data_IF_779215060811
#
_entry.id   IF_779215060811
#
_cell.length_a   1.000
_cell.length_b   1.000
_cell.length_c   1.000
_cell.angle_alpha   90.00
_cell.angle_beta   90.00
_cell.angle_gamma   90.00
#
_symmetry.space_group_name_H-M   'P 1'
#
loop_
_entity.id
_entity.type
_entity.pdbx_description
1 polymer ?
#
# COMPACT_ATOMS: atom_id res chain seq x y z
N UNK A 1 -18.45 -5.18 -6.76
CA UNK A 1 -18.96 -5.37 -5.76
C UNK A 1 -20.37 -4.65 -5.45
N UNK A 2 -21.46 -5.16 -5.58
CA UNK A 2 -22.79 -4.65 -5.88
C UNK A 2 -23.12 -3.93 -4.09
N UNK A 3 -23.80 -2.70 -4.12
CA UNK A 3 -23.72 -2.31 -3.07
C UNK A 3 -25.42 -1.74 -3.12
N UNK A 4 -26.67 -2.17 -1.80
CA UNK A 4 -27.62 -1.97 -1.84
C UNK A 4 -28.04 -0.44 -1.21
N UNK A 5 -28.84 0.28 -0.93
CA UNK A 5 -29.67 1.76 -1.55
C UNK A 5 -29.92 1.69 0.18
N UNK A 6 -29.61 1.05 1.29
CA UNK A 6 -29.52 0.76 2.54
C UNK A 6 -28.25 1.02 2.78
N UNK A 7 -26.86 0.27 2.62
CA UNK A 7 -25.99 0.77 2.74
C UNK A 7 -25.34 2.16 1.70
N UNK A 8 -25.67 2.74 0.89
CA UNK A 8 -24.96 3.56 0.96
C UNK A 8 -26.29 4.97 1.46
N UNK A 9 -27.29 4.70 2.08
CA UNK A 9 -27.65 5.67 2.80
C UNK A 9 -27.63 5.78 4.42
N UNK A 10 -27.01 4.42 5.00
CA UNK A 10 -25.87 4.17 6.36
C UNK A 10 -24.44 4.85 5.56
N UNK A 11 -23.95 4.55 5.26
CA UNK A 11 -22.69 5.30 4.93
C UNK A 11 -22.77 7.06 4.81
N UNK A 12 -23.71 7.45 4.02
CA UNK A 12 -23.24 8.74 4.30
C UNK A 12 -24.03 9.08 5.41
N UNK A 13 -25.27 8.67 6.14
CA UNK A 13 -25.46 9.07 7.33
C UNK A 13 -24.29 9.02 8.56
N UNK A 14 -23.38 7.99 8.64
CA UNK A 14 -22.28 8.34 9.50
C UNK A 14 -20.85 8.85 8.99
N UNK A 15 -20.79 9.62 8.13
CA UNK A 15 -19.96 10.00 7.26
C UNK A 15 -18.88 9.33 7.10
N UNK A 16 -19.02 7.92 6.29
CA UNK A 16 -18.09 6.71 6.17
C UNK A 16 -17.93 7.17 4.48
N UNK A 17 -16.58 7.62 4.55
CA UNK A 17 -16.73 7.89 2.90
C UNK A 17 -16.25 6.64 1.96
N UNK A 18 -16.27 6.78 0.85
CA UNK A 18 -16.12 5.06 -0.29
C UNK A 18 -14.57 4.79 0.43
N UNK A 19 -13.45 5.81 0.40
CA UNK A 19 -12.23 5.49 0.97
C UNK A 19 -12.06 4.76 1.74
N UNK A 20 -12.62 4.90 2.56
CA UNK A 20 -12.50 4.42 3.99
C UNK A 20 -13.05 2.72 4.14
N UNK A 21 -14.47 2.92 3.35
CA UNK A 21 -14.92 1.49 2.75
C UNK A 21 -13.65 0.44 1.68
N UNK A 22 -12.57 1.32 0.70
CA UNK A 22 -11.85 1.17 0.14
C UNK A 22 -11.44 -0.04 1.06
N UNK A 23 -10.67 1.12 2.08
CA UNK A 23 -9.50 0.56 2.54
C UNK A 23 -9.84 -0.87 3.68
N UNK A 24 -10.99 -0.42 4.73
CA UNK A 24 -11.87 -1.77 5.09
C UNK A 24 -11.37 -2.96 4.00
N UNK A 25 -11.96 -3.14 3.02
CA UNK A 25 -12.24 -4.08 1.59
C UNK A 25 -10.72 -4.53 1.37
N UNK A 26 -10.10 -3.76 1.49
CA UNK A 26 -8.11 -3.90 1.08
C UNK A 26 -7.58 -4.68 1.99
N UNK A 27 -7.74 -4.24 3.53
CA UNK A 27 -6.88 -5.04 4.48
C UNK A 27 -7.69 -4.97 5.51
N UNK A 28 -8.83 -4.89 5.66
CA UNK A 28 -9.46 -5.70 6.79
C UNK A 28 -9.50 -6.89 6.94
N UNK A 29 -10.15 -7.66 8.42
CA UNK A 29 -10.30 -9.01 8.25
C UNK A 29 -11.56 -9.51 8.75
N UNK A 30 -11.88 -10.75 8.41
CA UNK A 30 -13.16 -11.32 8.56
C UNK A 30 -13.20 -11.21 10.40
N UNK A 31 -14.62 -10.96 10.97
CA UNK A 31 -14.84 -11.61 12.14
C UNK A 31 -16.62 -12.18 11.94
N UNK A 32 -16.71 -13.60 11.28
CA UNK A 32 -17.91 -13.95 11.20
C UNK A 32 -18.44 -13.62 9.96
N UNK A 33 -20.14 -13.02 9.54
CA UNK A 33 -20.40 -12.06 8.94
C UNK A 33 -19.36 -10.56 8.39
N UNK A 34 -18.77 -10.14 9.14
CA UNK A 34 -18.37 -8.64 9.61
C UNK A 34 -16.64 -8.92 8.26
N UNK A 35 -16.46 -7.92 7.72
CA UNK A 35 -15.37 -7.26 7.71
C UNK A 35 -14.92 -6.03 8.32
N UNK A 36 -13.79 -5.74 9.16
CA UNK A 36 -13.19 -4.83 9.76
C UNK A 36 -12.42 -4.64 9.86
N UNK A 37 -11.90 -2.80 10.02
CA UNK A 37 -10.10 -2.70 9.98
C UNK A 37 -10.27 -1.79 11.33
N UNK A 38 -9.87 -2.39 12.52
CA UNK A 38 -9.72 -1.73 13.83
C UNK A 38 -8.57 -0.54 14.07
N UNK A 39 -8.58 -0.22 15.17
CA UNK A 39 -7.50 0.95 15.55
C UNK A 39 -6.44 -0.08 15.45
N UNK A 40 -6.04 -0.75 16.08
CA UNK A 40 -4.64 -1.88 15.91
C UNK A 40 -3.96 -1.96 14.50
N UNK A 41 -5.44 -2.35 13.86
CA UNK A 41 -4.22 -2.65 12.89
C UNK A 41 -4.41 -1.70 11.40
N UNK A 42 -5.47 -0.73 11.96
CA UNK A 42 -5.21 0.27 11.34
C UNK A 42 -3.50 0.97 11.51
N UNK A 43 -2.88 1.22 12.83
CA UNK A 43 -1.67 1.14 13.43
C UNK A 43 -0.87 0.96 12.85
N UNK A 44 -0.86 -0.69 12.89
CA UNK A 44 0.25 -1.49 12.27
C UNK A 44 0.34 -0.74 10.80
N UNK A 45 -0.85 -1.04 9.92
CA UNK A 45 -0.76 -0.75 8.54
C UNK A 45 0.27 0.91 7.90
N UNK A 46 0.06 1.49 9.21
CA UNK A 46 0.63 3.08 8.77
C UNK A 46 1.90 2.92 9.32
N UNK A 47 2.21 1.95 10.19
CA UNK A 47 3.65 1.87 10.79
C UNK A 47 4.48 1.17 9.43
N UNK A 48 3.73 0.04 8.37
CA UNK A 48 4.32 -0.70 7.83
C UNK A 48 5.10 0.38 6.46
N UNK A 49 3.45 1.17 5.82
CA UNK A 49 3.30 1.96 5.19
C UNK A 49 4.61 3.09 5.08
N UNK A 50 4.70 3.52 6.54
CA UNK A 50 5.90 4.70 6.46
C UNK A 50 7.03 4.07 6.29
N UNK A 51 7.11 2.55 6.95
CA UNK A 51 8.44 1.72 6.63
C UNK A 51 8.89 1.68 5.06
N UNK A 52 8.05 1.57 4.65
CA UNK A 52 8.17 1.23 2.97
C UNK A 52 8.39 2.62 2.55
N UNK A 53 7.34 3.88 2.60
CA UNK A 53 8.15 5.21 2.78
C UNK A 53 9.46 5.56 2.49
N UNK A 54 9.91 5.31 3.95
CA UNK A 54 11.25 5.86 4.49
C UNK A 54 12.17 4.76 3.46
N UNK A 55 11.96 3.83 3.24
CA UNK A 55 12.95 2.85 2.79
C UNK A 55 13.03 3.59 0.85
N UNK A 56 11.55 3.59 0.39
CA UNK A 56 11.33 4.45 -0.96
C UNK A 56 12.29 5.50 -0.87
N UNK A 57 11.95 6.78 -0.06
CA UNK A 57 12.92 8.07 0.02
C UNK A 57 14.80 7.70 -0.03
N UNK A 58 15.23 6.36 0.82
CA UNK A 58 16.40 6.41 0.50
C UNK A 58 17.20 5.65 -0.83
N UNK A 59 15.62 5.03 -1.46
CA UNK A 59 15.94 4.77 -3.10
C UNK A 59 15.86 6.27 -3.74
N UNK A 60 15.18 7.17 -3.57
CA UNK A 60 15.43 8.63 -4.29
C UNK A 60 16.37 9.03 -3.93
N UNK A 61 17.03 9.11 -2.60
CA UNK A 61 18.05 9.95 -2.11
C UNK A 61 19.55 9.32 -3.62
N UNK A 62 19.70 7.81 -3.93
CA UNK A 62 20.19 7.20 -4.14
C UNK A 62 20.26 7.31 -5.70
N UNK A 63 19.39 8.51 -6.10
CA UNK A 63 18.99 8.92 -7.58
C UNK A 63 18.07 7.45 -8.07
N UNK A 64 17.75 6.49 -7.18
CA UNK A 64 17.75 5.19 -7.66
C UNK A 64 18.36 4.00 -7.77
N UNK A 65 17.97 2.86 -7.06
CA UNK A 65 18.47 1.92 -7.43
C UNK A 65 18.61 0.43 -8.30
N UNK A 66 19.52 0.15 -9.24
CA UNK A 66 19.50 -1.23 -9.96
C UNK A 66 20.12 -2.04 -9.40
N UNK A 67 19.62 -3.61 -9.98
CA UNK A 67 20.36 -4.98 -9.27
C UNK A 67 20.14 -5.59 -11.00
N UNK A 68 21.17 -6.49 -11.26
CA UNK A 68 21.61 -7.28 -12.00
C UNK A 68 21.26 -8.85 -12.14
N UNK A 69 20.07 -9.39 -12.45
CA UNK A 69 19.79 -10.38 -11.84
C UNK A 69 19.91 -11.43 -13.24
N UNK A 70 20.17 -12.77 -12.83
CA UNK A 70 20.90 -14.24 -13.73
C UNK A 70 20.19 -15.22 -13.36
N UNK A 71 19.38 -15.88 -14.07
CA UNK A 71 19.23 -17.62 -13.67
C UNK A 71 18.94 -17.47 -11.77
N UNK A 72 18.18 -16.36 -11.43
CA UNK A 72 17.49 -16.14 -9.90
C UNK A 72 19.02 -16.24 -8.75
N UNK A 73 19.99 -15.75 -9.73
CA UNK A 73 21.46 -15.14 -9.01
C UNK A 73 21.60 -13.46 -9.22
N UNK A 74 21.66 -13.14 -7.61
CA UNK A 74 22.02 -11.28 -7.82
C UNK A 74 23.46 -11.08 -8.03
N UNK A 75 23.75 -10.63 -9.51
CA UNK A 75 25.07 -10.57 -9.72
C UNK A 75 25.73 -9.12 -9.15
N UNK A 76 25.01 -8.19 -9.02
CA UNK A 76 25.20 -6.39 -9.03
C UNK A 76 24.25 -5.79 -8.49
N UNK A 77 24.68 -4.45 -7.68
CA UNK A 77 24.01 -3.69 -7.44
C UNK A 77 24.48 -2.30 -7.81
N UNK A 78 23.64 -1.34 -8.22
CA UNK A 78 24.51 0.39 -8.24
C UNK A 78 23.30 0.89 -7.96
N UNK A 79 23.55 2.47 -8.11
CA UNK A 79 22.95 3.58 -8.10
C UNK A 79 22.48 4.38 -9.70
N UNK A 80 21.10 4.48 -9.86
CA UNK A 80 21.02 4.86 -11.35
C UNK A 80 21.16 6.15 -11.62
N UNK A 81 22.46 6.35 -12.08
CA UNK A 81 22.89 7.72 -12.96
C UNK A 81 22.10 8.18 -13.62
N UNK A 82 21.75 9.74 -13.98
CA UNK A 82 21.09 10.63 -14.67
C UNK A 82 21.64 9.33 -16.17
N UNK A 83 22.85 9.02 -16.56
CA UNK A 83 23.66 8.69 -18.01
C UNK A 83 22.92 7.01 -18.04
N UNK A 84 22.04 6.51 -17.18
CA UNK A 84 21.84 5.49 -17.58
C UNK A 84 20.33 5.45 -17.77
N UNK A 85 19.56 6.40 -18.13
CA UNK A 85 18.04 6.89 -18.39
C UNK A 85 18.16 6.97 -20.20
N UNK A 86 18.80 5.97 -20.74
CA UNK A 86 18.83 5.41 -22.54
C UNK A 86 19.03 4.37 -22.88
N UNK A 87 17.93 3.23 -23.21
CA UNK A 87 17.20 3.49 -24.60
C UNK A 87 16.09 2.81 -24.24
#
# INVERSE_FOLDING_TARGET
MFSTNHFQARMSQRGLPKQLIDLVLEFGKYEGDKLFLDKKETQRIIYQIDNLRNTLLKVMDKGGVAVVVEDETLITTYNLDKKHRSK
#
